data_IF_321308616180
#
_entry.id   IF_321308616180
#
_cell.length_a   1.000
_cell.length_b   1.000
_cell.length_c   1.000
_cell.angle_alpha   90.00
_cell.angle_beta   90.00
_cell.angle_gamma   90.00
#
_symmetry.space_group_name_H-M   'P 1'
#
loop_
_entity.id
_entity.type
_entity.pdbx_description
1 polymer ?
#
# COMPACT_ATOMS: atom_id res chain seq x y z
N UNK A 1 -36.46 62.96 6.33
CA UNK A 1 -36.00 61.69 7.30
C UNK A 1 -36.21 60.74 6.05
N UNK A 2 -37.06 60.30 5.64
CA UNK A 2 -36.72 59.11 4.31
C UNK A 2 -35.18 58.75 3.66
N UNK A 3 -35.26 59.26 3.27
CA UNK A 3 -33.45 59.51 2.62
C UNK A 3 -32.23 59.32 2.98
N UNK A 4 -32.23 59.17 4.54
CA UNK A 4 -31.19 58.70 5.45
C UNK A 4 -30.91 57.42 5.58
N UNK A 5 -32.79 56.84 6.15
CA UNK A 5 -33.52 55.57 6.04
C UNK A 5 -32.79 54.87 4.66
N UNK A 6 -33.04 55.58 3.63
CA UNK A 6 -32.09 54.52 2.38
C UNK A 6 -30.87 54.36 2.18
N UNK A 7 -30.36 55.34 2.90
CA UNK A 7 -28.18 55.62 2.57
C UNK A 7 -28.13 54.19 3.76
N UNK A 8 -29.29 54.40 4.73
CA UNK A 8 -28.09 53.33 5.93
C UNK A 8 -28.53 51.66 5.60
N UNK A 9 -29.71 51.84 4.61
CA UNK A 9 -30.36 50.33 4.19
C UNK A 9 -29.26 49.85 2.93
N UNK A 10 -29.03 50.85 2.20
CA UNK A 10 -28.28 50.32 1.24
C UNK A 10 -26.56 50.16 1.68
N UNK A 11 -26.11 51.00 2.60
CA UNK A 11 -24.78 50.53 3.16
C UNK A 11 -24.30 49.06 3.99
N UNK A 12 -26.17 48.80 4.79
CA UNK A 12 -26.48 47.41 5.22
C UNK A 12 -25.82 46.27 4.56
N UNK A 13 -26.80 46.55 3.21
CA UNK A 13 -26.72 45.32 1.87
C UNK A 13 -25.53 45.08 1.62
N UNK A 14 -24.50 46.40 1.48
CA UNK A 14 -23.34 46.49 0.45
C UNK A 14 -22.83 45.74 2.05
N UNK A 15 -22.83 45.75 2.91
CA UNK A 15 -21.30 44.91 3.91
C UNK A 15 -22.17 43.38 3.76
N UNK A 16 -23.25 43.28 4.13
CA UNK A 16 -23.76 41.91 3.50
C UNK A 16 -23.08 41.00 2.65
N UNK A 17 -23.60 42.21 1.75
CA UNK A 17 -22.58 41.15 0.29
C UNK A 17 -21.38 41.17 -0.23
N UNK A 18 -20.54 41.79 0.83
CA UNK A 18 -19.08 41.88 1.00
C UNK A 18 -18.76 40.59 2.06
N UNK A 19 -19.34 40.62 3.38
CA UNK A 19 -19.29 39.32 3.70
C UNK A 19 -19.61 37.72 3.11
N UNK A 20 -20.68 37.85 2.53
CA UNK A 20 -20.87 36.89 1.96
C UNK A 20 -19.85 36.18 0.52
N UNK A 21 -18.98 37.40 0.06
CA UNK A 21 -18.27 37.12 -1.05
C UNK A 21 -16.90 36.63 -0.24
N UNK A 22 -16.53 37.17 0.82
CA UNK A 22 -15.21 36.68 1.40
C UNK A 22 -15.59 35.46 2.43
N UNK A 23 -16.66 34.92 2.68
CA UNK A 23 -17.20 33.77 3.07
C UNK A 23 -16.69 31.94 1.98
N UNK A 24 -17.29 32.67 0.74
CA UNK A 24 -17.32 31.85 0.09
C UNK A 24 -15.87 31.95 -0.75
N UNK A 25 -15.25 32.71 -0.83
CA UNK A 25 -14.12 32.94 -1.25
C UNK A 25 -12.79 32.16 0.07
N UNK A 26 -12.62 31.94 0.74
CA UNK A 26 -12.43 31.31 2.07
C UNK A 26 -12.67 29.98 1.94
N UNK A 27 -13.72 29.42 1.70
CA UNK A 27 -14.18 28.11 1.74
C UNK A 27 -13.79 27.59 0.63
N UNK A 28 -13.42 28.26 -0.71
CA UNK A 28 -12.82 27.46 -1.68
C UNK A 28 -11.34 27.26 -1.75
N UNK A 29 -10.75 28.78 -1.14
CA UNK A 29 -9.32 28.33 -0.70
C UNK A 29 -8.71 27.08 -0.14
N UNK A 30 -9.29 27.32 1.29
CA UNK A 30 -9.35 25.78 2.40
C UNK A 30 -9.88 24.66 1.92
N UNK A 31 -11.01 24.15 0.70
CA UNK A 31 -11.10 23.50 0.11
C UNK A 31 -10.44 22.67 -1.21
N UNK A 32 -9.64 23.80 -1.95
CA UNK A 32 -8.51 23.55 -3.01
C UNK A 32 -7.03 23.07 -1.76
N UNK A 33 -6.32 23.25 -0.95
CA UNK A 33 -5.94 23.41 -0.19
C UNK A 33 -5.94 21.64 0.45
N UNK A 34 -7.15 21.56 0.62
CA UNK A 34 -7.15 20.12 1.29
C UNK A 34 -6.93 19.13 0.34
N UNK A 35 -7.78 19.16 -1.42
CA UNK A 35 -7.52 18.37 -2.46
C UNK A 35 -6.26 18.20 -2.49
N UNK A 36 -5.67 19.03 -2.93
CA UNK A 36 -3.86 19.20 -3.20
C UNK A 36 -3.19 17.91 -2.13
N UNK A 37 -3.15 18.65 -0.92
CA UNK A 37 -2.64 17.50 0.27
C UNK A 37 -2.66 16.44 0.01
N UNK A 38 -3.67 15.87 -0.09
CA UNK A 38 -4.75 14.69 0.38
C UNK A 38 -4.24 13.64 -1.41
N UNK A 39 -3.95 14.01 -2.01
CA UNK A 39 -3.57 13.76 -3.78
C UNK A 39 -2.20 13.29 -3.79
N UNK A 40 -1.08 14.28 -3.22
CA UNK A 40 -0.11 14.52 -3.27
C UNK A 40 0.57 13.26 -1.49
N UNK A 41 -0.15 13.17 -0.84
CA UNK A 41 -0.25 11.74 0.15
C UNK A 41 -0.51 10.72 -0.56
N UNK A 42 -1.64 10.66 -1.16
CA UNK A 42 -2.04 9.28 -1.91
C UNK A 42 -0.94 9.02 -3.38
N UNK A 43 -0.17 9.75 -3.68
CA UNK A 43 1.10 9.28 -4.54
C UNK A 43 2.04 8.73 -4.21
N UNK A 44 2.47 9.27 -2.71
CA UNK A 44 3.73 9.00 -1.86
C UNK A 44 3.12 8.03 -2.06
N UNK A 45 1.90 7.43 -0.97
CA UNK A 45 1.64 5.72 -0.20
C UNK A 45 1.31 4.82 -1.37
N UNK A 46 0.77 5.36 -2.60
CA UNK A 46 1.05 4.19 -3.94
C UNK A 46 2.54 3.94 -4.58
N UNK A 47 3.28 5.24 -3.78
CA UNK A 47 4.59 4.64 -4.01
C UNK A 47 5.34 3.89 -3.35
N UNK A 48 5.39 4.46 -1.93
CA UNK A 48 5.62 3.61 -1.07
C UNK A 48 5.41 1.97 -1.03
N UNK A 49 4.26 1.82 -1.60
CA UNK A 49 3.03 0.65 -1.81
C UNK A 49 3.99 -0.02 -3.04
N UNK A 50 4.26 0.45 -4.50
CA UNK A 50 5.22 0.17 -5.39
C UNK A 50 6.64 -0.64 -4.89
N UNK A 51 7.37 0.63 -4.07
CA UNK A 51 8.74 0.18 -4.24
C UNK A 51 8.48 -0.71 -3.11
N UNK A 52 7.74 -0.95 -2.07
CA UNK A 52 7.96 -1.93 -0.65
C UNK A 52 7.41 -3.16 -0.80
N UNK A 53 7.64 -4.02 -2.38
CA UNK A 53 6.64 -4.69 -2.68
C UNK A 53 7.51 -6.11 -2.09
N UNK A 54 7.18 -6.58 -1.21
CA UNK A 54 8.18 -7.73 -1.13
C UNK A 54 9.19 -8.58 -1.62
N UNK A 55 10.30 -8.45 -1.56
CA UNK A 55 11.70 -8.99 -2.76
C UNK A 55 11.01 -10.50 -2.87
N UNK A 56 10.97 -10.85 -4.11
CA UNK A 56 10.63 -12.28 -4.21
C UNK A 56 12.00 -13.06 -3.56
N UNK A 57 12.11 -14.22 -2.30
CA UNK A 57 13.48 -14.52 -1.90
C UNK A 57 13.84 -15.40 -3.04
N UNK A 58 15.53 -15.44 -2.85
CA UNK A 58 16.38 -16.08 -4.14
C UNK A 58 16.04 -17.70 -4.49
N UNK A 59 16.03 -18.16 -5.32
CA UNK A 59 15.84 -19.92 -5.30
C UNK A 59 17.06 -20.32 -5.03
N UNK A 60 16.61 -21.41 -4.26
CA UNK A 60 17.99 -22.62 -3.70
C UNK A 60 18.37 -23.65 -4.88
N UNK A 61 19.41 -23.92 -4.62
CA UNK A 61 19.65 -24.92 -6.14
C UNK A 61 20.42 -26.15 -5.10
N UNK A 62 20.42 -26.05 -3.70
CA UNK A 62 20.90 -27.02 -3.06
C UNK A 62 22.84 -26.62 -2.71
N UNK A 63 23.40 -26.01 -2.84
CA UNK A 63 24.41 -25.48 -1.84
C UNK A 63 24.61 -26.56 -0.80
N UNK A 64 26.21 -26.85 -0.53
CA UNK A 64 26.79 -27.89 0.26
C UNK A 64 26.74 -27.07 1.66
N UNK A 65 27.18 -25.40 1.83
CA UNK A 65 27.51 -24.81 2.31
C UNK A 65 26.26 -24.35 3.28
N UNK A 66 25.87 -25.01 4.57
CA UNK A 66 24.98 -25.13 5.57
C UNK A 66 24.84 -23.53 6.08
N UNK A 67 25.62 -22.41 5.93
CA UNK A 67 25.06 -21.06 5.84
C UNK A 67 24.17 -20.45 4.84
N UNK A 68 24.11 -20.67 3.47
CA UNK A 68 23.28 -20.71 2.74
C UNK A 68 21.96 -21.16 2.64
N UNK A 69 21.96 -22.28 3.03
CA UNK A 69 20.72 -22.98 3.40
C UNK A 69 20.16 -22.39 4.13
N UNK A 70 20.85 -22.16 5.39
CA UNK A 70 20.27 -21.48 6.55
C UNK A 70 19.74 -19.93 6.06
N UNK A 71 20.17 -19.37 5.47
CA UNK A 71 19.73 -17.83 4.68
C UNK A 71 18.72 -17.91 4.39
N UNK A 72 19.19 -19.08 3.13
CA UNK A 72 17.18 -19.30 2.07
C UNK A 72 16.29 -20.03 3.19
N UNK A 73 16.46 -20.62 4.14
CA UNK A 73 14.91 -20.87 4.89
C UNK A 73 14.72 -19.32 6.14
N UNK A 74 15.52 -18.58 5.96
CA UNK A 74 15.09 -17.61 7.03
C UNK A 74 14.30 -16.84 6.41
N UNK A 75 14.98 -16.39 5.29
CA UNK A 75 14.44 -15.09 3.93
C UNK A 75 12.99 -15.58 3.24
N UNK A 76 12.97 -17.08 3.09
CA UNK A 76 11.45 -17.46 2.91
C UNK A 76 10.35 -17.34 4.39
N UNK A 77 11.16 -18.01 5.34
CA UNK A 77 10.38 -17.04 6.32
C UNK A 77 9.66 -15.96 6.47
N UNK A 78 10.75 -14.62 6.71
CA UNK A 78 10.43 -13.18 6.54
C UNK A 78 9.40 -13.23 5.75
N UNK A 79 9.73 -13.29 4.02
CA UNK A 79 9.17 -12.85 3.07
C UNK A 79 7.47 -13.81 3.33
N UNK A 80 7.07 -14.59 3.40
CA UNK A 80 6.13 -14.90 3.88
C UNK A 80 4.92 -14.41 5.10
N UNK A 81 6.38 -14.41 6.57
CA UNK A 81 5.53 -13.14 7.44
C UNK A 81 4.97 -12.35 6.42
N UNK A 82 5.78 -10.88 5.92
CA UNK A 82 5.32 -10.15 5.13
C UNK A 82 4.48 -10.09 4.49
N UNK A 83 4.11 -11.12 3.92
CA UNK A 83 3.09 -11.48 2.31
C UNK A 83 1.71 -12.12 2.92
N UNK A 84 1.93 -12.57 4.55
CA UNK A 84 0.90 -12.96 5.51
C UNK A 84 0.63 -14.40 4.96
N UNK A 85 1.39 -15.44 4.69
CA UNK A 85 0.87 -16.56 4.22
C UNK A 85 0.73 -17.33 5.19
N UNK A 86 -0.02 -18.42 5.22
CA UNK A 86 -0.73 -19.26 6.24
C UNK A 86 0.53 -20.00 6.03
N UNK A 87 0.76 -20.67 7.55
CA UNK A 87 2.45 -21.70 7.94
C UNK A 87 1.65 -23.04 7.73
N UNK A 88 0.42 -23.29 7.07
CA UNK A 88 0.41 -24.74 6.62
C UNK A 88 0.56 -24.53 4.93
N UNK A 89 1.19 -23.48 4.46
CA UNK A 89 1.09 -23.37 2.78
C UNK A 89 2.93 -23.09 3.02
N UNK A 90 3.18 -22.70 4.28
CA UNK A 90 4.95 -22.22 3.76
C UNK A 90 5.70 -23.55 3.11
N UNK A 91 5.79 -24.72 3.78
CA UNK A 91 6.49 -25.68 2.87
C UNK A 91 6.15 -25.93 1.79
N UNK A 92 4.86 -25.51 0.96
CA UNK A 92 4.81 -25.98 -0.55
C UNK A 92 5.02 -24.78 -1.23
N UNK A 93 5.29 -23.67 -0.67
CA UNK A 93 5.86 -22.33 -1.30
C UNK A 93 7.14 -22.32 -1.50
N UNK A 94 7.55 -22.68 -0.55
CA UNK A 94 9.41 -22.94 -0.34
C UNK A 94 9.68 -23.74 -1.09
N UNK A 95 9.02 -25.23 -1.31
CA UNK A 95 9.52 -26.18 -2.56
C UNK A 95 9.46 -25.75 -3.64
N UNK A 96 8.17 -24.57 -4.10
CA UNK A 96 8.39 -23.91 -5.30
C UNK A 96 9.70 -23.13 -5.42
N UNK A 97 10.01 -22.17 -4.60
CA UNK A 97 11.42 -21.99 -4.98
C UNK A 97 13.06 -22.52 -4.95
N UNK A 98 12.34 -24.20 -4.80
CA UNK A 98 13.94 -24.83 -4.64
C UNK A 98 14.48 -25.05 -6.30
N UNK A 99 15.23 -24.96 -6.75
CA UNK A 99 15.84 -25.34 -7.95
C UNK A 99 17.33 -26.61 -8.34
N UNK A 100 17.29 -26.90 -9.21
CA UNK A 100 18.72 -28.15 -9.42
C UNK A 100 18.65 -29.13 -8.62
N UNK A 101 19.51 -29.48 -8.02
CA UNK A 101 19.35 -30.45 -6.90
C UNK A 101 18.25 -30.87 -5.72
N UNK A 102 18.50 -30.00 -5.38
CA UNK A 102 17.50 -29.28 -4.18
C UNK A 102 15.69 -29.86 -4.72
N UNK A 103 15.60 -29.64 -5.96
CA UNK A 103 14.22 -29.98 -6.62
C UNK A 103 14.41 -31.46 -6.98
N UNK A 104 15.32 -31.90 -6.99
CA UNK A 104 15.18 -33.33 -7.46
C UNK A 104 15.07 -33.80 -6.31
N UNK A 105 16.11 -33.72 -4.72
CA UNK A 105 15.73 -34.23 -4.20
C UNK A 105 14.47 -34.36 -3.40
N UNK A 106 13.64 -32.80 -3.02
CA UNK A 106 12.41 -32.79 -2.73
C UNK A 106 11.63 -33.84 -3.27
N UNK A 107 11.78 -33.76 -4.64
CA UNK A 107 10.59 -34.65 -5.17
C UNK A 107 11.11 -36.05 -4.91
N UNK A 108 12.17 -36.78 -4.88
CA UNK A 108 12.44 -38.00 -4.86
C UNK A 108 12.56 -38.34 -3.19
N UNK A 109 12.29 -37.13 -2.35
CA UNK A 109 11.76 -37.37 -0.66
C UNK A 109 10.02 -38.20 -1.24
N UNK A 110 9.62 -38.05 -1.91
CA UNK A 110 7.84 -38.11 -1.78
C UNK A 110 6.82 -37.47 -1.13
N UNK A 111 7.84 -36.17 -0.96
CA UNK A 111 6.64 -35.01 -0.25
C UNK A 111 5.92 -34.44 -1.13
N UNK A 112 4.77 -35.30 -1.32
CA UNK A 112 3.04 -34.64 -1.92
C UNK A 112 2.79 -33.48 -1.71
N UNK A 113 2.55 -32.57 -2.40
CA UNK A 113 1.74 -31.17 -2.36
C UNK A 113 0.30 -31.56 -2.81
N UNK A 114 -0.11 -32.61 -2.21
CA UNK A 114 -1.27 -32.76 -2.35
C UNK A 114 -2.02 -31.26 -1.76
N UNK A 115 -2.81 -30.50 -2.87
CA UNK A 115 -3.49 -29.85 -2.46
C UNK A 115 -4.08 -29.41 -4.23
N UNK A 116 -5.68 -29.21 -3.76
CA UNK A 116 -5.97 -27.87 -5.23
C UNK A 116 -5.72 -26.99 -5.01
N UNK A 117 -5.19 -26.40 -6.19
CA UNK A 117 -5.04 -24.96 -6.61
C UNK A 117 -6.38 -24.23 -6.21
N UNK A 118 -6.31 -23.57 -5.09
CA UNK A 118 -7.12 -22.37 -5.13
C UNK A 118 -7.20 -21.16 -5.53
N UNK A 119 -8.07 -21.21 -6.72
CA UNK A 119 -8.40 -20.00 -7.42
C UNK A 119 -8.54 -18.59 -6.99
N UNK A 120 -7.71 -17.86 -7.13
CA UNK A 120 -8.15 -16.44 -6.58
C UNK A 120 -8.84 -15.39 -7.29
#
# INVERSE_FOLDING_TARGET
MERLTEIFNTLNLAESARQSIAGVFTNAISSSQTSNSQAAINDEVRTVAAVLKPTKPKPYSGAVDAVECLNFIENQEEYFKIVSLNPTLWVRYTAVNLEGDAKAWWRDSNLDLDTPWVTF
#
